data_IF_376584834077
#
_entry.id   IF_376584834077
#
_cell.length_a   1.000
_cell.length_b   1.000
_cell.length_c   1.000
_cell.angle_alpha   90.00
_cell.angle_beta   90.00
_cell.angle_gamma   90.00
#
_symmetry.space_group_name_H-M   'P 1'
#
loop_
_entity.id
_entity.type
_entity.pdbx_description
1 polymer ?
#
# COMPACT_ATOMS: atom_id res chain seq x y z
N UNK A 1 16.35 -22.07 -19.81
CA UNK A 1 15.74 -20.76 -20.15
C UNK A 1 17.10 -20.27 -19.98
N UNK A 2 17.63 -19.00 -20.50
CA UNK A 2 18.50 -18.06 -20.29
C UNK A 2 18.18 -16.92 -19.14
N UNK A 3 19.03 -17.09 -17.97
CA UNK A 3 19.13 -15.95 -17.19
C UNK A 3 18.50 -14.42 -17.37
N UNK A 4 17.61 -14.12 -17.51
CA UNK A 4 17.49 -12.57 -16.90
C UNK A 4 18.55 -11.77 -16.85
N UNK A 5 18.79 -10.69 -17.89
CA UNK A 5 19.64 -9.93 -17.38
C UNK A 5 19.64 -8.99 -16.34
N UNK A 6 20.76 -9.29 -15.93
CA UNK A 6 20.94 -8.60 -14.49
C UNK A 6 20.40 -6.85 -13.99
N UNK A 7 19.42 -6.70 -13.48
CA UNK A 7 19.24 -5.35 -13.43
C UNK A 7 20.03 -4.49 -12.51
N UNK A 8 19.92 -3.29 -12.72
CA UNK A 8 21.42 -2.55 -12.21
C UNK A 8 20.30 -2.25 -10.45
N UNK A 9 21.10 -2.35 -9.76
CA UNK A 9 20.42 -1.92 -8.58
C UNK A 9 20.52 -0.50 -8.29
N UNK A 10 19.00 -0.23 -8.07
CA UNK A 10 18.97 1.75 -8.09
C UNK A 10 19.65 1.60 -6.67
N UNK A 11 20.61 2.73 -6.56
CA UNK A 11 20.63 3.11 -4.82
C UNK A 11 20.32 4.21 -4.76
N UNK A 12 19.51 5.36 -5.19
CA UNK A 12 18.57 6.37 -5.22
C UNK A 12 17.45 5.52 -4.08
N UNK A 13 17.37 6.17 -2.79
CA UNK A 13 15.89 6.59 -1.62
C UNK A 13 15.58 8.11 -1.78
N UNK A 14 14.40 7.60 -1.15
CA UNK A 14 13.36 9.30 -0.86
C UNK A 14 14.86 10.19 0.06
N UNK A 15 14.91 10.97 -0.07
CA UNK A 15 15.06 12.12 1.18
C UNK A 15 13.79 12.77 2.52
N UNK A 16 13.89 12.81 3.39
CA UNK A 16 13.30 13.34 3.94
C UNK A 16 11.90 14.39 3.41
N UNK A 17 12.98 15.22 2.87
CA UNK A 17 11.91 16.41 2.05
C UNK A 17 11.38 15.36 0.77
N UNK A 18 11.43 14.59 -0.03
CA UNK A 18 10.81 14.02 -0.69
C UNK A 18 9.77 13.45 0.02
N UNK A 19 10.00 12.65 0.99
CA UNK A 19 8.69 12.09 1.84
C UNK A 19 7.69 12.89 2.06
N UNK A 20 7.90 13.66 2.32
CA UNK A 20 6.77 14.94 2.99
C UNK A 20 6.18 15.27 1.82
N UNK A 21 6.47 15.72 0.72
CA UNK A 21 6.20 16.11 -0.51
C UNK A 21 5.22 15.22 -1.29
N UNK A 22 6.03 14.01 -0.94
CA UNK A 22 4.99 13.00 -1.56
C UNK A 22 3.85 12.59 -0.69
N UNK A 23 3.83 12.83 1.03
CA UNK A 23 2.90 12.70 1.80
C UNK A 23 1.69 13.56 1.07
N UNK A 24 2.57 14.83 1.33
CA UNK A 24 1.04 15.85 0.66
C UNK A 24 0.42 15.88 -0.65
N UNK A 25 1.48 15.42 -1.21
CA UNK A 25 0.56 15.09 -2.94
C UNK A 25 -0.58 14.20 -2.71
N UNK A 26 -0.38 13.02 -1.65
CA UNK A 26 -1.41 12.46 -1.43
C UNK A 26 -2.51 12.82 -1.17
N UNK A 27 -2.66 13.94 -0.39
CA UNK A 27 -3.94 14.33 0.42
C UNK A 27 -5.08 15.03 -1.06
N UNK A 28 -4.08 15.37 -2.24
CA UNK A 28 -5.05 15.87 -3.04
C UNK A 28 -5.15 14.37 -4.43
N UNK A 29 -4.61 13.65 -4.30
CA UNK A 29 -4.63 12.19 -4.70
C UNK A 29 -6.33 11.61 -4.08
N UNK A 30 -7.27 11.71 -5.05
CA UNK A 30 -8.41 10.93 -4.86
C UNK A 30 -8.29 9.60 -4.57
N UNK A 31 -9.29 8.94 -4.33
CA UNK A 31 -9.53 7.55 -4.05
C UNK A 31 -9.21 6.89 -5.71
N UNK A 32 -8.29 5.46 -5.58
CA UNK A 32 -8.07 5.04 -4.51
C UNK A 32 -6.19 5.63 -3.74
N UNK A 33 -5.75 6.12 -4.85
CA UNK A 33 -4.17 6.70 -4.79
C UNK A 33 -3.85 6.98 -3.49
N UNK A 34 -4.21 8.33 -3.34
CA UNK A 34 -3.69 8.86 -1.59
C UNK A 34 -3.93 7.90 -0.37
N UNK A 35 -5.36 7.34 -0.46
CA UNK A 35 -4.83 6.61 0.63
C UNK A 35 -3.80 4.93 0.56
N UNK A 36 -3.40 4.59 -0.67
CA UNK A 36 -2.93 3.70 -1.11
C UNK A 36 -1.66 3.96 -0.60
N UNK A 37 -1.31 5.24 -1.41
CA UNK A 37 -0.02 5.59 -1.10
C UNK A 37 0.49 5.48 0.20
N UNK A 38 -0.38 6.03 1.10
CA UNK A 38 -0.26 6.69 2.40
C UNK A 38 -0.15 5.36 2.93
N UNK A 39 -0.88 4.47 2.83
CA UNK A 39 -0.12 2.60 3.40
C UNK A 39 0.60 2.22 2.78
N UNK A 40 1.36 2.50 2.02
CA UNK A 40 2.87 1.83 0.88
C UNK A 40 4.06 2.48 2.33
N UNK A 41 3.80 3.76 2.70
CA UNK A 41 4.79 4.49 3.47
C UNK A 41 4.48 4.19 5.01
N UNK A 42 2.84 4.04 5.50
CA UNK A 42 3.00 3.54 6.78
C UNK A 42 3.23 1.93 7.71
N UNK A 43 3.25 1.54 6.03
CA UNK A 43 3.76 0.08 6.35
C UNK A 43 4.57 -0.85 6.11
N UNK A 44 5.42 -0.17 5.05
CA UNK A 44 6.22 -0.37 4.34
C UNK A 44 6.08 -1.88 3.57
N UNK A 45 5.61 -2.41 3.82
CA UNK A 45 5.00 -3.36 2.66
C UNK A 45 5.39 -3.12 1.36
N UNK A 46 4.84 -4.47 0.97
CA UNK A 46 5.01 -4.68 -1.08
C UNK A 46 4.15 -4.12 -1.27
N UNK A 47 4.32 -3.53 -2.65
CA UNK A 47 3.01 -2.46 -3.40
C UNK A 47 1.91 -3.65 -3.73
N UNK A 48 2.12 -5.04 -4.09
CA UNK A 48 1.04 -5.84 -4.31
C UNK A 48 0.78 -6.24 -3.11
N UNK A 49 1.34 -6.32 -2.16
CA UNK A 49 0.50 -6.84 -0.45
C UNK A 49 -0.21 -5.75 -0.06
N UNK A 50 -0.24 -4.50 -0.30
CA UNK A 50 -0.73 -3.59 0.58
C UNK A 50 -1.86 -3.50 -0.98
N UNK A 51 -1.67 -3.42 -2.39
CA UNK A 51 -2.97 -3.57 -3.42
C UNK A 51 -4.03 -4.33 -3.31
N UNK A 52 -3.35 -5.66 -2.94
CA UNK A 52 -4.85 -7.05 -2.50
C UNK A 52 -4.80 -6.90 -0.76
N UNK A 53 -4.86 -6.02 -0.12
CA UNK A 53 -5.01 -6.07 1.16
C UNK A 53 -6.70 -6.47 1.10
N UNK A 54 -7.10 -7.22 2.30
CA UNK A 54 -7.94 -7.50 2.70
C UNK A 54 -8.88 -6.90 4.15
N UNK A 55 -10.08 -6.29 4.06
CA UNK A 55 -10.36 -6.21 5.21
C UNK A 55 -10.46 -7.39 6.36
N UNK A 56 -10.67 -8.50 5.99
CA UNK A 56 -10.44 -9.64 6.82
C UNK A 56 -9.29 -10.05 7.26
N UNK A 57 -8.15 -9.48 6.88
CA UNK A 57 -7.03 -9.85 7.50
C UNK A 57 -6.78 -8.52 8.62
N UNK A 58 -7.52 -7.81 8.53
CA UNK A 58 -7.13 -6.36 9.48
C UNK A 58 -8.07 -6.69 10.89
N UNK A 59 -7.41 -6.46 11.87
CA UNK A 59 -7.68 -6.40 13.77
C UNK A 59 -7.64 -5.26 14.04
N UNK A 60 -8.63 -4.19 13.89
CA UNK A 60 -8.44 -2.94 14.11
C UNK A 60 -7.85 -2.98 15.54
N UNK A 61 -8.71 -3.62 16.89
CA UNK A 61 -8.83 -3.67 18.08
C UNK A 61 -7.29 -4.16 18.45
N UNK A 62 -6.57 -5.39 18.00
CA UNK A 62 -5.25 -5.38 18.61
C UNK A 62 -4.31 -4.84 17.18
N UNK A 63 -4.93 -3.48 16.72
CA UNK A 63 -4.05 -2.96 15.92
C UNK A 63 -2.83 -3.71 14.80
N UNK A 64 -3.16 -4.40 14.24
CA UNK A 64 -2.33 -5.53 13.11
C UNK A 64 -2.83 -5.94 12.06
N UNK A 65 -2.42 -5.91 11.05
CA UNK A 65 -2.75 -6.94 9.40
C UNK A 65 -1.97 -7.63 9.71
N UNK A 66 -2.70 -9.24 9.43
CA UNK A 66 -2.15 -10.53 9.31
C UNK A 66 -2.13 -10.48 7.77
N UNK A 67 -0.97 -10.54 7.51
CA UNK A 67 -0.72 -11.10 5.77
C UNK A 67 -0.75 -12.15 5.77
N UNK A 68 -1.57 -13.13 5.17
CA UNK A 68 -1.09 -14.54 4.58
C UNK A 68 0.03 -15.04 4.12
N UNK A 69 0.07 -16.17 4.42
CA UNK A 69 1.41 -16.72 3.95
C UNK A 69 1.47 -16.55 1.91
N UNK A 70 0.21 -17.21 1.58
CA UNK A 70 -0.05 -17.49 0.51
C UNK A 70 0.12 -15.70 -0.35
N UNK A 71 -0.24 -14.94 0.38
CA UNK A 71 0.10 -13.54 -0.69
C UNK A 71 1.49 -13.04 0.02
N UNK A 72 1.88 -13.13 0.80
CA UNK A 72 3.23 -12.94 1.35
C UNK A 72 4.33 -13.30 0.12
N UNK A 73 5.35 -12.21 -0.30
CA UNK A 73 6.05 -12.82 -1.45
C UNK A 73 7.23 -13.63 -0.45
N UNK A 74 7.32 -13.86 0.30
CA UNK A 74 8.55 -14.70 1.26
C UNK A 74 7.75 -16.23 1.32
N UNK A 75 6.36 -16.46 1.20
CA UNK A 75 5.81 -17.40 1.89
C UNK A 75 5.83 -17.80 3.25
N UNK A 76 5.98 -16.94 4.04
CA UNK A 76 6.07 -16.74 5.50
C UNK A 76 4.56 -15.50 5.77
N UNK A 77 3.65 -15.65 6.52
CA UNK A 77 2.82 -15.23 7.57
C UNK A 77 3.33 -13.90 8.18
N UNK A 78 2.85 -13.21 7.74
CA UNK A 78 3.56 -11.71 8.16
C UNK A 78 2.67 -10.77 9.44
N UNK A 79 2.82 -11.05 10.53
CA UNK A 79 1.92 -9.64 11.41
C UNK A 79 2.56 -8.37 11.48
N UNK A 80 2.21 -7.46 10.81
CA UNK A 80 2.17 -5.91 10.24
C UNK A 80 1.58 -5.43 11.50
N UNK A 81 1.95 -4.56 12.39
CA UNK A 81 1.70 -3.60 13.49
C UNK A 81 0.89 -2.21 12.96
N UNK A 82 0.04 -2.09 13.06
CA UNK A 82 -0.43 -0.87 12.52
C UNK A 82 0.02 0.41 13.83
N UNK A 83 0.50 1.57 13.05
CA UNK A 83 0.49 2.77 13.55
C UNK A 83 -0.80 3.14 13.82
N UNK A 84 -0.58 4.56 14.33
CA UNK A 84 -1.99 5.69 15.02
C UNK A 84 -2.57 6.16 13.26
N UNK A 85 -1.25 6.47 12.84
CA UNK A 85 -2.01 6.73 11.78
C UNK A 85 -2.52 5.84 10.43
N UNK A 86 -1.71 4.34 10.52
CA UNK A 86 -2.25 3.69 9.62
C UNK A 86 -3.88 3.39 9.86
N UNK A 87 -4.43 2.91 11.27
CA UNK A 87 -5.12 2.76 11.86
C UNK A 87 -6.29 4.26 11.19
N UNK A 88 -5.37 5.14 11.66
CA UNK A 88 -6.66 6.31 11.17
C UNK A 88 -7.04 6.74 9.70
N UNK A 89 -6.44 5.94 8.51
CA UNK A 89 -6.17 6.31 7.43
C UNK A 89 -7.32 4.85 6.94
N UNK A 90 -7.16 3.79 8.18
CA UNK A 90 -8.08 2.83 7.57
C UNK A 90 -9.73 2.87 8.29
N UNK A 91 -9.52 4.03 9.17
CA UNK A 91 -11.13 4.02 9.72
C UNK A 91 -11.71 5.20 8.74
N UNK A 92 -10.69 6.21 8.60
CA UNK A 92 -11.32 7.06 7.27
C UNK A 92 -12.11 6.51 5.65
N UNK A 93 -11.89 4.93 5.61
CA UNK A 93 -11.95 4.39 4.42
C UNK A 93 -13.00 3.72 4.72
N UNK A 94 -13.98 3.73 5.97
CA UNK A 94 -14.98 2.38 6.56
C UNK A 94 -14.67 1.55 6.35
N UNK A 95 -14.83 0.55 7.72
CA UNK A 95 -13.98 -0.34 7.91
C UNK A 95 -14.85 -1.57 7.30
N UNK A 96 -14.84 -2.84 6.47
CA UNK A 96 -15.50 -4.06 6.55
C UNK A 96 -15.13 -4.98 7.06
N UNK A 97 -15.78 -6.01 6.87
CA UNK A 97 -15.44 -7.69 7.42
C UNK A 97 -14.73 -8.23 6.61
N UNK A 98 -14.72 -8.02 5.48
CA UNK A 98 -14.23 -8.55 4.38
C UNK A 98 -14.12 -8.13 2.77
N UNK A 99 -13.26 -8.16 2.53
CA UNK A 99 -13.21 -7.52 0.69
C UNK A 99 -11.59 -6.71 0.53
N UNK A 100 -11.63 -6.28 -0.49
CA UNK A 100 -10.37 -6.04 -0.92
C UNK A 100 -10.84 -4.47 -0.10
N UNK A 101 -9.61 -3.66 0.47
CA UNK A 101 -9.62 -2.46 0.90
C UNK A 101 -9.21 -1.79 -0.03
N UNK A 102 -8.06 -1.49 -1.23
CA UNK A 102 -8.17 -0.84 -2.36
C UNK A 102 -8.77 -1.76 -3.77
N UNK A 103 -9.66 -0.80 -4.19
CA UNK A 103 -10.45 -1.28 -5.33
C UNK A 103 -11.35 -0.33 -5.95
N UNK A 104 -11.36 0.20 -7.05
CA UNK A 104 -12.57 0.60 -7.79
C UNK A 104 -13.59 -0.07 -8.60
N UNK A 105 -13.38 -1.84 -8.70
CA UNK A 105 -14.41 -2.24 -9.05
C UNK A 105 -15.35 -3.24 -8.04
N UNK A 106 -14.72 -2.81 -6.65
CA UNK A 106 -14.97 -4.34 -5.66
C UNK A 106 -14.88 -5.58 -5.74
N UNK A 107 -13.72 -5.96 -7.23
CA UNK A 107 -13.72 -6.99 -7.01
C UNK A 107 -12.34 -7.49 -7.22
N UNK A 108 -11.89 -6.46 -7.97
CA UNK A 108 -10.09 -6.34 -8.29
C UNK A 108 -9.03 -5.79 -7.38
N UNK A 109 -7.51 -5.90 -7.19
CA UNK A 109 -6.85 -4.80 -6.72
C UNK A 109 -6.75 -3.79 -7.34
N UNK A 110 -6.23 -2.70 -7.27
CA UNK A 110 -5.84 -1.52 -7.29
C UNK A 110 -4.67 -2.07 -8.35
N UNK A 111 -4.45 -1.41 -9.67
CA UNK A 111 -3.55 -1.89 -10.75
C UNK A 111 -3.37 -0.36 -11.58
N UNK A 112 -2.26 -0.89 -12.27
CA UNK A 112 -1.58 0.60 -13.65
C UNK A 112 -0.95 1.64 -12.63
N UNK A 113 -0.34 1.05 -11.67
CA UNK A 113 0.38 2.34 -10.91
C UNK A 113 1.18 3.00 -11.67
N UNK A 114 1.50 3.04 -12.74
CA UNK A 114 2.23 4.01 -13.48
C UNK A 114 1.11 5.30 -13.70
N UNK A 115 0.08 4.86 -13.84
CA UNK A 115 -0.65 6.51 -14.26
C UNK A 115 -1.11 6.48 -12.92
N UNK A 116 -1.19 6.25 -11.45
CA UNK A 116 -1.23 6.78 -10.34
C UNK A 116 0.01 7.92 -10.40
N UNK A 117 1.23 7.76 -11.05
CA UNK A 117 2.59 8.60 -11.09
C UNK A 117 2.08 10.20 -11.39
N UNK A 118 0.95 9.90 -12.75
CA UNK A 118 0.68 11.25 -13.53
C UNK A 118 -0.15 12.10 -12.56
N UNK A 119 -0.27 11.57 -11.28
CA UNK A 119 -1.67 11.90 -10.44
C UNK A 119 -0.83 13.27 -9.19
N UNK A 120 0.05 12.04 -8.85
CA UNK A 120 1.41 12.56 -7.89
C UNK A 120 2.00 13.90 -8.53
N UNK A 121 2.75 13.98 -9.69
CA UNK A 121 3.48 15.13 -10.50
C UNK A 121 2.90 15.87 -10.94
N UNK A 122 1.56 16.44 -10.21
CA UNK A 122 0.70 17.60 -11.07
C UNK A 122 1.46 18.98 -10.07
N UNK A 123 2.62 19.47 -10.50
CA UNK A 123 3.17 20.96 -10.59
C UNK A 123 1.87 22.06 -11.25
#
# INVERSE_FOLDING_TARGET
MKAPKAVPSRRRVLSDEEIVALWRATENSGWPWGPFVRMLILTMQRRQEVAEMDWSEIDLNARRWTLPADRAKNDQEHVIPLTKLALAELQLLGPKRKGLVFTTTGTTPVSGFFKGRLVLHKD
#
